data_IF_879598235770
#
_entry.id   IF_879598235770
#
_cell.length_a   1.000
_cell.length_b   1.000
_cell.length_c   1.000
_cell.angle_alpha   90.00
_cell.angle_beta   90.00
_cell.angle_gamma   90.00
#
_symmetry.space_group_name_H-M   'P 1'
#
loop_
_entity.id
_entity.type
_entity.pdbx_description
1 polymer ?
#
# COMPACT_ATOMS: atom_id res chain seq x y z
N UNK A 1 -38.14 -9.09 19.73
CA UNK A 1 -36.90 -8.09 20.14
C UNK A 1 -36.00 -9.22 21.10
N UNK A 2 -34.31 -9.46 20.37
CA UNK A 2 -33.72 -10.09 20.99
C UNK A 2 -32.27 -8.99 21.33
N UNK A 3 -31.92 -9.03 22.46
CA UNK A 3 -30.77 -7.69 22.22
C UNK A 3 -29.15 -9.02 22.66
N UNK A 4 -28.45 -8.51 22.00
CA UNK A 4 -26.83 -9.11 21.79
C UNK A 4 -25.66 -7.92 22.14
N UNK A 5 -25.00 -8.78 23.05
CA UNK A 5 -23.84 -8.04 23.18
C UNK A 5 -22.42 -9.07 22.87
N UNK A 6 -21.84 -8.51 22.08
CA UNK A 6 -20.35 -9.28 21.87
C UNK A 6 -20.84 -10.51 21.08
N UNK A 7 -22.01 -10.41 20.06
CA UNK A 7 -22.14 -11.92 19.51
C UNK A 7 -23.23 -12.53 19.99
N UNK A 8 -23.60 -12.36 21.61
CA UNK A 8 -24.26 -13.63 22.15
C UNK A 8 -25.45 -12.92 22.97
N UNK A 9 -26.64 -13.64 23.08
CA UNK A 9 -28.11 -13.10 23.19
C UNK A 9 -28.07 -13.33 24.73
N UNK A 10 -28.26 -12.11 25.40
CA UNK A 10 -29.14 -11.25 26.91
C UNK A 10 -30.51 -11.70 26.58
N UNK A 11 -30.86 -12.86 27.63
CA UNK A 11 -32.12 -12.97 28.24
C UNK A 11 -32.63 -12.04 28.68
N UNK A 12 -33.53 -11.22 27.95
CA UNK A 12 -34.29 -9.99 28.38
C UNK A 12 -35.17 -10.54 29.36
N UNK A 13 -35.28 -10.38 30.68
CA UNK A 13 -36.09 -11.10 31.92
C UNK A 13 -36.82 -10.12 32.31
N UNK A 14 -36.64 -8.95 32.32
CA UNK A 14 -37.24 -7.91 32.74
C UNK A 14 -38.12 -6.92 31.41
N UNK A 15 -38.04 -6.49 30.60
CA UNK A 15 -38.96 -5.76 29.63
C UNK A 15 -40.00 -6.74 28.81
N UNK A 16 -41.01 -7.57 29.55
CA UNK A 16 -42.07 -8.14 28.78
C UNK A 16 -43.34 -7.72 28.91
N UNK A 17 -42.90 -6.51 29.79
CA UNK A 17 -44.86 -5.92 30.19
C UNK A 17 -45.04 -4.45 30.04
N UNK A 18 -43.95 -3.86 28.54
CA UNK A 18 -44.63 -2.79 27.84
C UNK A 18 -44.19 -2.46 26.42
N UNK A 19 -43.98 -3.73 25.84
CA UNK A 19 -43.72 -3.96 24.46
C UNK A 19 -45.63 -4.24 24.20
N UNK A 20 -45.83 -3.42 24.53
CA UNK A 20 -47.24 -3.13 23.64
C UNK A 20 -46.90 -2.87 22.02
N UNK A 21 -47.78 -3.48 21.13
CA UNK A 21 -47.40 -4.04 19.84
C UNK A 21 -47.65 -2.61 18.83
N UNK A 22 -46.98 -1.30 18.98
CA UNK A 22 -46.74 -0.30 18.85
C UNK A 22 -45.72 -0.15 17.44
N UNK A 23 -46.21 0.14 16.27
CA UNK A 23 -45.23 0.50 15.58
C UNK A 23 -43.82 2.21 15.68
N UNK A 24 -42.84 1.83 15.71
CA UNK A 24 -41.75 2.71 16.17
C UNK A 24 -42.52 4.11 15.27
N UNK A 25 -43.19 4.92 15.06
CA UNK A 25 -43.66 6.26 14.19
C UNK A 25 -42.64 7.14 13.98
N UNK A 26 -42.12 7.49 12.97
CA UNK A 26 -41.19 8.13 12.60
C UNK A 26 -41.97 9.74 12.20
N UNK A 27 -43.29 9.83 11.89
CA UNK A 27 -44.13 10.80 11.68
C UNK A 27 -43.70 12.13 11.92
N UNK A 28 -43.19 12.12 12.86
CA UNK A 28 -43.10 13.82 13.93
C UNK A 28 -41.16 14.69 13.68
N UNK A 29 -40.50 13.12 14.16
CA UNK A 29 -39.00 13.72 14.68
C UNK A 29 -37.90 13.36 13.94
N UNK A 30 -37.04 13.78 13.26
CA UNK A 30 -35.59 13.43 13.28
C UNK A 30 -35.23 12.45 14.29
N UNK A 31 -34.53 11.13 14.01
CA UNK A 31 -33.77 10.04 14.39
C UNK A 31 -32.58 10.52 15.33
N UNK A 32 -32.36 10.22 16.27
CA UNK A 32 -31.37 11.16 16.96
C UNK A 32 -30.59 9.63 17.70
N UNK A 33 -29.08 9.63 17.14
CA UNK A 33 -28.17 8.49 18.13
C UNK A 33 -27.60 9.34 19.71
N UNK A 34 -27.52 9.09 20.11
CA UNK A 34 -26.49 9.18 22.05
C UNK A 34 -27.67 10.42 22.53
N UNK A 35 -28.53 10.28 22.17
CA UNK A 35 -29.58 11.31 22.99
C UNK A 35 -30.92 10.62 22.48
N UNK A 36 -31.94 10.82 23.49
CA UNK A 36 -33.79 10.99 23.19
C UNK A 36 -34.17 12.28 22.10
N UNK A 37 -35.33 12.28 21.60
CA UNK A 37 -35.52 13.36 20.88
C UNK A 37 -36.96 13.51 22.01
N UNK A 38 -36.39 14.02 23.01
CA UNK A 38 -37.86 14.40 24.30
C UNK A 38 -38.40 16.43 23.92
N UNK A 39 -39.00 16.41 24.60
CA UNK A 39 -39.69 18.02 24.66
C UNK A 39 -39.64 17.85 26.51
N UNK A 40 -39.64 17.23 27.42
CA UNK A 40 -39.77 17.11 28.32
C UNK A 40 -38.52 17.34 29.25
N UNK A 41 -37.51 17.87 29.34
CA UNK A 41 -36.84 18.61 30.47
C UNK A 41 -36.04 17.70 31.07
N UNK A 42 -35.68 16.49 30.96
CA UNK A 42 -35.09 14.89 31.24
C UNK A 42 -34.27 14.52 30.00
N UNK A 43 -33.31 15.32 29.70
CA UNK A 43 -32.51 14.33 28.56
C UNK A 43 -31.04 13.24 29.37
N UNK A 44 -31.47 12.26 28.32
CA UNK A 44 -30.38 11.26 28.94
C UNK A 44 -29.57 11.69 27.73
N UNK A 45 -28.42 11.74 27.37
CA UNK A 45 -27.26 11.52 26.60
C UNK A 45 -26.56 10.22 27.36
N UNK A 46 -25.85 9.67 26.11
CA UNK A 46 -25.23 8.93 26.27
C UNK A 46 -23.44 9.54 26.82
N UNK A 47 -22.94 9.26 27.54
CA UNK A 47 -21.78 9.75 28.01
C UNK A 47 -20.99 8.66 27.43
N UNK A 48 -20.17 8.74 26.17
CA UNK A 48 -19.15 7.34 25.71
C UNK A 48 -19.34 7.71 24.14
N UNK A 49 -18.39 6.91 23.94
CA UNK A 49 -18.17 6.99 22.21
C UNK A 49 -19.10 6.11 21.58
N UNK A 50 -19.13 6.10 20.31
CA UNK A 50 -19.98 5.12 19.37
C UNK A 50 -19.67 5.06 18.00
N UNK A 51 -19.42 3.97 17.54
CA UNK A 51 -18.68 3.60 16.42
C UNK A 51 -19.51 2.42 15.19
N UNK A 52 -19.57 2.22 14.11
CA UNK A 52 -19.98 1.29 13.55
C UNK A 52 -21.70 1.31 13.62
N UNK A 53 -22.34 2.49 13.69
CA UNK A 53 -24.17 1.77 13.94
C UNK A 53 -24.23 1.87 12.39
N UNK A 54 -25.15 1.05 12.85
CA UNK A 54 -25.73 0.45 11.47
C UNK A 54 -27.34 -0.05 11.73
N UNK A 55 -28.48 0.16 10.68
CA UNK A 55 -29.71 -0.40 10.79
C UNK A 55 -30.27 -1.04 9.84
N UNK A 56 -30.95 -2.03 9.75
CA UNK A 56 -31.43 -3.06 8.87
C UNK A 56 -32.43 -2.89 9.28
N UNK A 57 -33.57 -3.43 7.72
CA UNK A 57 -35.15 -3.67 7.96
C UNK A 57 -35.20 -4.81 8.07
N UNK A 58 -34.75 -5.87 7.58
CA UNK A 58 -34.16 -7.25 8.05
C UNK A 58 -33.79 -8.07 9.45
N UNK A 59 -34.59 -8.55 10.20
CA UNK A 59 -34.27 -9.43 11.19
C UNK A 59 -32.46 -10.38 11.03
N UNK A 60 -31.63 -9.63 11.99
CA UNK A 60 -30.27 -11.13 11.55
C UNK A 60 -30.20 -11.54 12.62
N UNK A 61 -29.58 -12.90 12.03
CA UNK A 61 -29.12 -13.94 12.83
C UNK A 61 -27.89 -14.00 13.74
N UNK A 62 -27.73 -14.48 14.90
CA UNK A 62 -26.69 -14.34 15.62
C UNK A 62 -24.97 -14.50 15.14
N UNK A 63 -25.43 -15.54 13.81
CA UNK A 63 -24.01 -15.36 13.06
C UNK A 63 -23.83 -14.44 12.28
N UNK A 64 -24.78 -13.70 11.77
CA UNK A 64 -24.55 -12.11 11.10
C UNK A 64 -24.21 -11.18 11.60
N UNK A 65 -24.65 -11.24 12.74
CA UNK A 65 -24.30 -10.64 13.93
C UNK A 65 -22.47 -10.08 14.49
N UNK A 66 -22.50 -10.88 14.48
CA UNK A 66 -20.91 -11.77 15.27
C UNK A 66 -19.71 -11.43 13.77
N UNK A 67 -20.57 -11.64 12.87
CA UNK A 67 -19.48 -11.70 11.49
C UNK A 67 -19.56 -10.00 10.89
N UNK A 68 -20.30 -9.33 11.44
CA UNK A 68 -20.74 -8.12 11.31
C UNK A 68 -19.88 -6.83 11.82
N UNK A 69 -19.86 -7.69 13.48
CA UNK A 69 -19.11 -6.68 14.11
C UNK A 69 -17.69 -6.77 14.45
N UNK A 70 -17.18 -7.68 13.19
CA UNK A 70 -15.67 -7.72 12.60
C UNK A 70 -15.56 -7.17 11.26
N UNK A 71 -16.52 -6.82 10.48
CA UNK A 71 -16.36 -6.54 9.14
C UNK A 71 -16.69 -4.47 9.30
N UNK A 72 -15.80 -3.56 8.86
CA UNK A 72 -16.15 -2.29 8.82
C UNK A 72 -16.90 -2.39 7.63
N UNK A 73 -17.28 -2.97 6.30
CA UNK A 73 -17.72 -2.74 5.05
C UNK A 73 -18.45 -3.85 4.15
N UNK A 74 -19.96 -3.74 4.12
CA UNK A 74 -21.11 -4.64 3.80
C UNK A 74 -21.75 -3.85 2.28
N UNK A 75 -21.86 -4.61 1.55
CA UNK A 75 -22.62 -5.02 0.35
C UNK A 75 -23.82 -5.64 0.71
N UNK A 76 -25.26 -5.12 1.82
CA UNK A 76 -26.31 -5.71 2.48
C UNK A 76 -26.97 -5.16 1.99
N UNK A 77 -28.57 -5.87 0.84
CA UNK A 77 -29.40 -5.27 0.57
C UNK A 77 -30.67 -4.46 1.90
N UNK A 78 -30.78 -5.14 2.80
CA UNK A 78 -31.52 -4.80 4.34
C UNK A 78 -30.49 -3.48 4.59
N UNK A 79 -29.51 -2.90 5.05
CA UNK A 79 -28.66 -1.99 5.13
C UNK A 79 -29.59 -0.86 4.89
N UNK A 80 -30.27 -0.32 5.35
CA UNK A 80 -30.88 1.14 5.03
C UNK A 80 -30.84 2.42 6.00
N UNK A 81 -29.39 1.97 7.21
CA UNK A 81 -28.53 2.73 7.74
C UNK A 81 -27.48 2.51 8.26
N UNK A 82 -26.38 3.03 7.85
CA UNK A 82 -25.26 3.21 8.19
C UNK A 82 -24.29 4.33 8.77
N UNK A 83 -23.41 4.77 9.46
CA UNK A 83 -22.74 5.22 10.34
C UNK A 83 -21.50 4.99 10.04
N UNK A 84 -20.44 5.17 9.43
CA UNK A 84 -19.18 4.44 9.81
C UNK A 84 -18.08 4.68 10.32
N UNK A 85 -18.66 6.35 10.90
CA UNK A 85 -17.72 7.00 11.79
C UNK A 85 -16.26 6.98 11.29
N UNK A 86 -16.04 7.29 10.13
CA UNK A 86 -14.60 7.83 9.38
C UNK A 86 -14.07 9.45 10.06
N UNK A 87 -13.03 9.57 9.98
CA UNK A 87 -12.26 10.52 10.21
C UNK A 87 -12.83 12.07 8.71
N UNK A 88 -13.34 13.00 9.27
CA UNK A 88 -13.05 14.14 8.19
C UNK A 88 -14.55 14.42 7.72
N UNK A 89 -15.30 14.16 7.48
CA UNK A 89 -16.95 14.12 6.71
C UNK A 89 -17.77 14.07 7.86
N UNK A 90 -17.87 15.56 8.13
CA UNK A 90 -19.15 16.06 8.95
C UNK A 90 -20.50 16.22 8.62
N UNK A 91 -20.30 14.97 7.27
CA UNK A 91 -21.71 14.98 6.60
C UNK A 91 -21.97 13.51 6.04
N UNK A 92 -22.52 12.33 6.91
CA UNK A 92 -23.20 11.01 6.57
C UNK A 92 -24.29 10.44 5.52
N UNK A 93 -23.45 10.07 4.23
CA UNK A 93 -24.33 9.65 3.62
C UNK A 93 -25.08 8.64 3.93
N UNK A 94 -26.36 8.45 4.50
CA UNK A 94 -26.56 7.06 4.75
C UNK A 94 -27.29 6.72 3.05
N UNK A 95 -26.38 5.97 2.76
CA UNK A 95 -26.63 4.43 1.53
C UNK A 95 -26.27 3.27 1.58
N UNK A 96 -27.27 2.56 2.00
CA UNK A 96 -27.56 1.18 1.07
C UNK A 96 -29.06 1.10 1.34
N UNK A 97 -29.68 1.35 0.80
CA UNK A 97 -31.38 1.01 1.08
C UNK A 97 -32.09 2.18 0.01
N UNK A 98 -33.23 2.26 -0.69
CA UNK A 98 -34.26 3.35 -1.21
C UNK A 98 -34.35 4.68 -0.60
N UNK A 99 -34.18 4.92 0.81
CA UNK A 99 -33.39 6.20 1.21
C UNK A 99 -32.55 7.00 1.14
N UNK A 100 -32.39 8.43 0.94
CA UNK A 100 -31.53 9.19 0.97
C UNK A 100 -31.51 10.04 2.60
N UNK A 101 -30.56 10.36 3.14
CA UNK A 101 -30.67 10.67 4.98
C UNK A 101 -29.03 11.84 4.60
N UNK A 102 -29.16 12.66 5.38
CA UNK A 102 -27.52 12.82 5.79
C UNK A 102 -27.81 13.33 7.79
N UNK A 103 -26.73 12.56 8.11
CA UNK A 103 -26.96 12.80 9.80
C UNK A 103 -25.70 13.98 9.67
N UNK A 104 -25.60 14.51 10.97
CA UNK A 104 -25.15 16.04 11.25
C UNK A 104 -24.84 15.52 12.47
N UNK A 105 -23.31 16.11 13.45
CA UNK A 105 -23.00 16.17 14.85
C UNK A 105 -23.76 17.52 15.12
N UNK A 106 -23.94 17.18 16.56
CA UNK A 106 -24.60 17.93 17.38
C UNK A 106 -24.20 18.94 18.80
N UNK A 107 -24.67 19.68 19.29
CA UNK A 107 -24.11 20.05 20.67
C UNK A 107 -23.06 19.75 21.32
N UNK A 108 -22.28 19.59 20.22
CA UNK A 108 -20.62 20.00 20.66
C UNK A 108 -19.95 18.28 20.84
N UNK A 109 -20.70 17.22 20.19
CA UNK A 109 -20.39 16.18 19.73
C UNK A 109 -18.72 16.19 18.82
N UNK A 110 -17.90 15.57 19.22
CA UNK A 110 -16.82 15.57 18.78
C UNK A 110 -15.95 14.36 17.72
N UNK A 111 -15.21 14.24 16.88
CA UNK A 111 -14.33 13.21 16.58
C UNK A 111 -13.49 12.98 17.29
N UNK A 112 -13.09 11.36 17.85
CA UNK A 112 -12.11 11.10 18.07
C UNK A 112 -11.39 10.07 17.73
N UNK A 113 -9.79 10.12 16.86
CA UNK A 113 -8.99 9.29 16.15
C UNK A 113 -8.54 8.57 17.68
N UNK A 114 -8.77 7.12 17.45
CA UNK A 114 -8.13 6.27 18.67
C UNK A 114 -6.72 6.27 18.39
N UNK A 115 -6.20 6.81 16.66
CA UNK A 115 -5.13 6.72 16.90
C UNK A 115 -4.51 5.44 15.90
N UNK A 116 -3.91 5.65 14.49
CA UNK A 116 -3.39 4.69 13.86
C UNK A 116 -2.43 4.05 14.66
N UNK A 117 -2.19 3.14 14.25
CA UNK A 117 -1.75 1.55 14.75
C UNK A 117 -0.55 1.59 13.70
N UNK A 118 0.87 2.03 13.63
CA UNK A 118 1.55 2.03 12.60
C UNK A 118 2.52 0.61 12.88
N UNK A 119 2.03 -0.46 11.91
CA UNK A 119 2.73 -1.90 11.69
C UNK A 119 3.86 -1.88 11.10
N UNK A 120 5.11 -1.99 11.16
CA UNK A 120 6.33 -1.99 10.43
C UNK A 120 6.34 -3.50 9.88
N UNK A 121 5.95 -3.37 8.63
CA UNK A 121 6.29 -4.77 7.84
C UNK A 121 8.07 -4.79 7.17
N UNK A 122 8.79 -5.73 6.64
CA UNK A 122 10.31 -5.99 6.08
C UNK A 122 9.52 -6.79 5.62
N UNK A 123 9.96 -6.60 3.99
CA UNK A 123 9.70 -7.22 2.89
C UNK A 123 11.62 -7.51 2.55
N UNK A 124 11.92 -8.87 2.94
CA UNK A 124 13.20 -9.66 2.10
C UNK A 124 13.34 -9.82 0.82
N UNK A 125 14.09 -9.31 -0.23
CA UNK A 125 14.63 -10.07 -1.32
C UNK A 125 15.74 -10.66 -1.44
N UNK A 126 15.63 -11.94 -1.64
CA UNK A 126 17.10 -12.64 -1.86
C UNK A 126 17.12 -12.96 -3.12
N UNK A 127 18.36 -12.36 -3.91
CA UNK A 127 19.20 -13.09 -4.55
C UNK A 127 19.14 -15.10 -5.39
N UNK A 128 19.62 -14.94 -6.44
CA UNK A 128 20.05 -16.39 -6.65
C UNK A 128 21.52 -16.68 -5.94
N UNK A 129 21.93 -15.62 -5.87
CA UNK A 129 23.28 -15.54 -5.04
C UNK A 129 23.60 -16.19 -3.60
N UNK A 130 22.20 -15.61 -2.98
CA UNK A 130 22.08 -15.80 -1.33
C UNK A 130 22.41 -14.28 -0.58
N UNK A 131 22.72 -13.45 -1.24
CA UNK A 131 22.28 -11.93 -0.82
C UNK A 131 20.99 -11.24 -0.71
N UNK A 132 20.66 -11.29 0.64
CA UNK A 132 19.23 -10.19 0.64
C UNK A 132 19.63 -8.99 0.89
N UNK A 133 18.46 -8.42 0.10
CA UNK A 133 17.83 -6.48 -0.14
C UNK A 133 17.08 -6.42 1.61
N UNK A 134 16.58 -5.44 1.94
CA UNK A 134 15.86 -5.28 2.88
C UNK A 134 15.04 -3.92 2.86
N UNK A 135 13.56 -3.65 2.51
CA UNK A 135 12.84 -2.82 2.56
C UNK A 135 11.98 -3.13 3.91
N UNK A 136 12.07 -1.77 4.67
CA UNK A 136 10.83 -1.81 6.18
C UNK A 136 10.00 -0.93 5.72
N UNK A 137 8.57 -1.13 5.39
CA UNK A 137 7.68 0.34 5.54
C UNK A 137 6.82 -0.01 6.76
N UNK A 138 6.05 0.91 7.09
CA UNK A 138 4.90 1.36 7.72
C UNK A 138 3.43 0.52 6.67
N UNK A 139 2.71 0.27 7.53
CA UNK A 139 1.68 0.12 7.51
C UNK A 139 0.90 1.00 8.52
N UNK A 140 0.06 1.99 8.70
CA UNK A 140 -1.03 2.50 9.47
C UNK A 140 -1.85 1.64 9.09
N UNK A 141 -2.74 1.06 10.20
CA UNK A 141 -3.77 0.14 10.19
C UNK A 141 -4.34 1.02 11.02
N UNK A 142 -5.72 1.62 10.68
CA UNK A 142 -6.70 2.45 11.44
C UNK A 142 -7.85 1.13 11.90
N UNK A 143 -7.90 0.78 13.13
CA UNK A 143 -8.68 -0.59 13.57
C UNK A 143 -10.11 -0.59 12.77
N UNK A 144 -11.03 0.69 12.10
CA UNK A 144 -11.96 0.99 11.66
C UNK A 144 -12.16 1.15 10.12
N UNK A 145 -11.06 0.35 9.51
CA UNK A 145 -10.50 0.50 8.30
C UNK A 145 -9.24 0.48 7.47
N UNK A 146 -9.01 -0.41 6.69
CA UNK A 146 -7.52 -0.70 6.77
C UNK A 146 -7.41 0.46 5.61
N UNK A 147 -6.85 1.88 5.47
CA UNK A 147 -6.48 2.19 4.24
C UNK A 147 -4.86 2.10 4.45
N UNK A 148 -4.26 1.08 3.62
CA UNK A 148 -2.78 0.95 3.12
C UNK A 148 -2.69 2.31 2.11
N UNK A 149 -2.02 2.89 3.18
CA UNK A 149 -1.80 4.60 2.92
C UNK A 149 0.01 4.38 2.55
N UNK A 150 0.31 4.13 1.46
CA UNK A 150 1.87 3.33 1.03
C UNK A 150 2.72 4.89 0.94
N UNK A 151 2.97 5.01 2.24
CA UNK A 151 4.27 6.09 1.91
C UNK A 151 5.67 5.90 1.13
N UNK A 152 5.58 5.62 -0.25
CA UNK A 152 6.65 5.31 -0.99
C UNK A 152 7.87 5.95 0.45
N UNK A 153 8.68 5.36 1.14
CA UNK A 153 9.66 5.69 1.58
C UNK A 153 10.72 5.58 -0.25
N UNK A 154 11.22 6.54 -0.10
CA UNK A 154 12.49 7.03 -1.22
C UNK A 154 13.06 5.33 -0.91
N UNK A 155 13.13 4.81 -1.86
CA UNK A 155 14.08 4.03 -2.37
C UNK A 155 15.02 4.74 -3.06
N UNK A 156 16.11 5.01 -2.46
CA UNK A 156 17.56 5.11 -2.63
C UNK A 156 17.59 4.19 -3.81
N UNK A 157 17.67 3.42 -5.10
CA UNK A 157 17.75 3.26 -6.00
C UNK A 157 19.27 3.75 -5.42
N UNK A 158 19.85 3.75 -4.61
CA UNK A 158 21.26 3.12 -5.13
C UNK A 158 21.11 1.63 -6.01
N UNK A 159 21.20 2.09 -7.15
CA UNK A 159 21.60 1.84 -8.12
C UNK A 159 22.88 1.22 -7.64
N UNK A 160 22.86 -0.28 -7.54
CA UNK A 160 24.62 -1.10 -7.10
C UNK A 160 24.39 -0.95 -8.77
N UNK A 161 25.67 0.03 -8.61
CA UNK A 161 26.73 0.05 -10.01
C UNK A 161 27.37 -0.65 -9.29
N UNK A 162 27.59 -1.91 -10.00
CA UNK A 162 28.66 -3.00 -9.78
C UNK A 162 29.46 -2.06 -10.32
N UNK A 163 30.49 -1.81 -9.61
CA UNK A 163 31.56 -1.45 -10.34
C UNK A 163 32.23 -2.37 -11.70
N UNK A 164 32.74 -1.10 -12.50
CA UNK A 164 32.77 -2.28 -14.15
C UNK A 164 33.75 -3.42 -13.52
N UNK A 165 33.47 -4.61 -13.55
CA UNK A 165 34.43 -5.70 -13.13
C UNK A 165 35.70 -5.25 -14.53
N UNK A 166 35.77 -4.09 -15.27
CA UNK A 166 36.90 -4.19 -16.09
C UNK A 166 36.92 -2.43 -15.93
N UNK A 167 38.68 -2.50 -16.37
CA UNK A 167 38.94 -0.97 -16.27
C UNK A 167 39.42 -0.74 -18.10
N UNK A 168 39.00 0.46 -18.31
CA UNK A 168 39.85 1.16 -19.57
C UNK A 168 40.02 2.06 -19.40
N UNK A 169 41.45 1.98 -20.37
CA UNK A 169 42.60 3.53 -20.38
C UNK A 169 43.60 3.24 -21.11
N UNK A 170 43.84 4.77 -21.92
CA UNK A 170 43.03 5.85 -21.70
C UNK A 170 41.43 5.49 -22.46
N UNK A 171 40.31 6.03 -21.64
CA UNK A 171 39.19 6.55 -22.45
C UNK A 171 38.99 7.85 -22.19
N UNK A 172 38.89 8.85 -22.90
CA UNK A 172 39.26 8.76 -23.99
C UNK A 172 40.99 8.36 -24.47
N UNK A 173 40.44 7.79 -26.35
CA UNK A 173 41.86 7.25 -26.48
C UNK A 173 42.70 8.35 -27.69
N UNK A 174 43.28 7.92 -28.39
CA UNK A 174 44.00 8.23 -29.70
C UNK A 174 43.91 7.42 -30.23
N UNK A 175 43.73 5.88 -29.61
CA UNK A 175 43.80 4.70 -30.93
C UNK A 175 44.57 3.65 -29.94
N UNK A 176 45.42 3.48 -28.84
CA UNK A 176 45.67 2.28 -28.29
C UNK A 176 44.77 2.52 -27.00
N UNK A 177 43.95 1.33 -26.23
CA UNK A 177 43.23 1.29 -25.14
C UNK A 177 43.42 -0.27 -24.40
N UNK A 178 43.91 0.39 -23.11
CA UNK A 178 44.37 -1.09 -22.16
C UNK A 178 43.18 -1.43 -21.87
N UNK A 179 42.30 -2.68 -21.45
CA UNK A 179 41.27 -3.47 -20.53
C UNK A 179 42.03 -4.31 -19.50
N UNK A 180 42.12 -3.32 -18.01
CA UNK A 180 42.07 -4.87 -17.49
C UNK A 180 40.80 -4.81 -16.31
N UNK A 181 41.30 -6.47 -16.24
CA UNK A 181 39.85 -7.60 -15.66
C UNK A 181 40.78 -8.25 -14.77
N UNK A 182 39.65 -9.22 -14.49
CA UNK A 182 40.14 -10.44 -13.70
C UNK A 182 40.12 -11.66 -14.57
N UNK A 183 40.90 -12.58 -14.24
CA UNK A 183 40.81 -14.25 -15.01
C UNK A 183 41.13 -14.00 -16.44
N UNK A 184 40.49 -14.75 -16.99
CA UNK A 184 40.41 -14.76 -18.65
C UNK A 184 39.31 -14.23 -19.07
N UNK A 185 39.76 -13.22 -20.25
CA UNK A 185 38.14 -12.54 -21.01
C UNK A 185 38.36 -12.05 -22.16
N UNK A 186 37.94 -12.10 -23.56
CA UNK A 186 37.33 -12.00 -24.58
C UNK A 186 36.75 -10.41 -24.70
N UNK A 187 37.49 -9.37 -25.51
CA UNK A 187 37.31 -8.25 -26.25
C UNK A 187 36.56 -7.83 -27.38
N UNK A 188 35.61 -7.21 -27.71
CA UNK A 188 35.13 -7.49 -28.85
C UNK A 188 34.97 -5.32 -29.11
N UNK A 189 35.52 -4.90 -30.00
CA UNK A 189 35.23 -3.76 -30.32
C UNK A 189 33.98 -3.43 -31.38
N UNK A 190 33.27 -2.86 -31.57
CA UNK A 190 32.38 -2.40 -32.22
C UNK A 190 31.89 -1.35 -32.46
N UNK A 191 31.41 -0.83 -33.84
CA UNK A 191 30.93 0.67 -34.33
C UNK A 191 29.23 0.43 -33.47
N UNK A 192 28.97 2.07 -34.27
CA UNK A 192 27.27 1.80 -33.49
C UNK A 192 26.46 1.07 -34.69
N UNK A 193 27.12 0.60 -35.62
CA UNK A 193 25.95 -0.27 -36.56
C UNK A 193 26.09 -1.36 -36.10
N UNK A 194 26.87 -2.08 -35.01
CA UNK A 194 27.14 -3.49 -34.18
C UNK A 194 27.96 -4.18 -35.21
N UNK A 195 28.85 -3.31 -36.15
CA UNK A 195 29.89 -4.44 -36.88
C UNK A 195 31.09 -4.05 -35.67
N UNK A 196 32.28 -5.69 -36.25
CA UNK A 196 33.33 -5.69 -35.37
C UNK A 196 34.49 -4.93 -36.20
N UNK A 197 35.21 -4.11 -35.14
CA UNK A 197 36.09 -3.57 -35.74
C UNK A 197 37.42 -4.04 -34.81
N UNK A 198 37.50 -4.66 -34.00
CA UNK A 198 38.45 -5.37 -33.57
C UNK A 198 37.78 -6.31 -32.64
N UNK A 199 38.81 -7.54 -32.54
CA UNK A 199 38.88 -8.30 -31.11
C UNK A 199 39.68 -8.87 -30.71
N UNK A 200 40.39 -9.10 -29.26
CA UNK A 200 41.24 -9.58 -28.83
C UNK A 200 40.88 -10.76 -27.56
N UNK A 201 41.75 -11.50 -27.25
CA UNK A 201 41.87 -12.13 -26.11
C UNK A 201 42.91 -11.80 -24.71
N UNK A 202 42.45 -11.80 -23.52
CA UNK A 202 43.56 -11.00 -22.70
C UNK A 202 43.32 -12.06 -21.38
N UNK A 203 44.04 -11.76 -20.17
CA UNK A 203 44.19 -12.01 -19.09
C UNK A 203 44.89 -11.52 -18.13
N UNK A 204 43.72 -11.15 -17.31
CA UNK A 204 43.81 -9.70 -16.53
C UNK A 204 44.21 -8.78 -17.47
N UNK A 205 45.01 -8.39 -18.26
CA UNK A 205 45.13 -7.16 -19.09
C UNK A 205 44.83 -7.69 -20.82
N UNK A 206 44.65 -6.95 -21.56
CA UNK A 206 44.92 -6.59 -22.76
C UNK A 206 44.93 -5.20 -23.71
N UNK A 207 45.50 -5.46 -24.73
CA UNK A 207 45.81 -3.99 -25.20
C UNK A 207 45.27 -4.18 -26.52
N UNK A 208 44.13 -3.12 -27.01
CA UNK A 208 43.71 -2.95 -27.97
C UNK A 208 44.41 -1.68 -29.20
N UNK A 209 44.14 -2.30 -30.83
CA UNK A 209 44.48 -0.81 -31.20
C UNK A 209 43.68 -0.46 -31.94
N UNK A 210 43.27 0.82 -32.35
CA UNK A 210 42.07 1.45 -32.82
C UNK A 210 42.35 2.86 -33.78
N UNK A 211 44.07 2.62 -33.81
CA UNK A 211 44.63 3.83 -34.27
C UNK A 211 44.15 4.56 -36.00
N UNK A 212 43.73 2.92 -36.01
CA UNK A 212 43.39 3.24 -37.94
C UNK A 212 41.57 4.05 -38.25
N UNK A 213 41.20 3.82 -37.04
CA UNK A 213 39.58 3.79 -37.22
C UNK A 213 39.23 5.55 -37.54
N UNK A 214 37.88 5.86 -37.67
CA UNK A 214 37.41 6.99 -37.20
C UNK A 214 37.39 7.27 -35.65
N UNK A 215 37.51 8.81 -35.69
CA UNK A 215 37.13 9.65 -34.10
C UNK A 215 35.70 9.29 -33.95
N UNK A 216 35.47 9.03 -32.98
CA UNK A 216 34.09 8.22 -32.38
C UNK A 216 33.64 7.77 -31.26
N UNK A 217 32.43 7.36 -31.20
CA UNK A 217 32.06 6.54 -30.04
C UNK A 217 31.95 4.84 -30.70
N UNK A 218 32.37 3.91 -29.82
CA UNK A 218 32.56 2.54 -30.11
C UNK A 218 32.35 2.44 -28.81
N UNK A 219 31.74 0.96 -29.01
CA UNK A 219 30.99 -0.36 -28.09
C UNK A 219 32.25 -1.19 -27.91
N UNK A 220 32.59 -1.48 -26.66
CA UNK A 220 33.47 -2.52 -25.98
C UNK A 220 32.49 -3.49 -25.37
N UNK A 221 32.54 -4.78 -26.17
CA UNK A 221 31.96 -5.89 -25.66
C UNK A 221 33.05 -6.67 -24.74
N UNK A 222 32.88 -6.77 -23.38
CA UNK A 222 33.61 -7.57 -22.84
C UNK A 222 33.04 -9.15 -21.74
N UNK A 223 33.46 -10.41 -22.88
CA UNK A 223 32.64 -11.66 -22.43
C UNK A 223 33.78 -12.08 -21.44
N UNK A 224 33.69 -12.71 -19.79
CA UNK A 224 34.53 -13.17 -19.06
C UNK A 224 34.30 -14.72 -19.36
N UNK A 225 35.76 -15.23 -18.13
CA UNK A 225 35.44 -16.83 -18.26
C UNK A 225 34.14 -17.88 -17.84
N UNK A 226 33.18 -17.09 -17.28
CA UNK A 226 31.84 -17.58 -17.24
C UNK A 226 30.90 -17.36 -18.16
N UNK A 227 31.09 -16.57 -19.14
CA UNK A 227 30.28 -16.23 -20.53
C UNK A 227 29.58 -15.06 -20.03
N UNK A 228 29.44 -14.04 -18.91
CA UNK A 228 28.94 -13.06 -18.90
C UNK A 228 29.25 -11.72 -19.31
N UNK A 229 28.31 -11.41 -20.09
CA UNK A 229 29.03 -10.17 -21.30
C UNK A 229 28.60 -8.53 -20.59
N UNK A 230 29.33 -8.41 -20.42
CA UNK A 230 29.65 -7.01 -19.70
C UNK A 230 29.83 -5.77 -21.33
N UNK A 231 29.30 -4.60 -21.48
CA UNK A 231 29.46 -3.20 -22.39
C UNK A 231 29.99 -1.98 -21.58
N UNK A 232 30.64 -1.50 -22.07
CA UNK A 232 31.10 -0.32 -22.00
C UNK A 232 31.61 0.33 -23.43
N UNK A 233 31.14 1.81 -23.23
CA UNK A 233 31.82 3.34 -24.10
C UNK A 233 33.26 3.24 -24.04
N UNK A 234 33.69 3.13 -25.27
CA UNK A 234 34.93 3.41 -25.85
C UNK A 234 34.97 5.15 -26.32
N UNK A 235 35.57 6.04 -26.50
CA UNK A 235 35.57 6.85 -27.15
C UNK A 235 36.99 7.26 -27.68
N UNK A 236 37.04 7.36 -29.28
CA UNK A 236 38.56 8.15 -30.11
C UNK A 236 38.42 9.64 -29.79
N UNK A 237 39.62 9.97 -30.03
CA UNK A 237 39.84 11.48 -30.44
C UNK A 237 40.65 11.21 -31.57
#
# INVERSE_FOLDING_TARGET
>A
MTLYVDGEAISLTTIADNLSSSSINFDRKEPNLGAPFNTNNTIYFLEGKMEDVRIWDEERTAAEITQYMQTPLHTDASLVGFFPWTAGTGIFEVNQGSGTGSARMFNGATWEDEGASAIPFTLTVVNTSNQAAQCTSLVTVNPHGASARGTSANTTTEQIATEPTFSLYPNPTQGRVKVQGQGEFQVEVLDLQGRQISQAQGYQEVSLDISNEETGLYLLRITDENGEVSTQKLMKR
#
